data_IF_176916287021
#
_entry.id   IF_176916287021
#
_cell.length_a   1.000
_cell.length_b   1.000
_cell.length_c   1.000
_cell.angle_alpha   90.00
_cell.angle_beta   90.00
_cell.angle_gamma   90.00
#
_symmetry.space_group_name_H-M   'P 1'
#
loop_
_entity.id
_entity.type
_entity.pdbx_description
1 polymer ?
#
# COMPACT_ATOMS: atom_id res chain seq x y z
N UNK A 1 -2.12 22.34 -52.77
CA UNK A 1 -2.97 22.29 -51.83
C UNK A 1 -2.29 21.26 -50.88
N UNK A 2 -1.87 21.53 -49.50
CA UNK A 2 -0.87 20.52 -48.92
C UNK A 2 -1.92 19.50 -48.32
N UNK A 3 -1.45 18.04 -48.39
CA UNK A 3 -2.01 16.72 -47.28
C UNK A 3 -0.66 16.03 -47.05
N UNK A 4 0.29 16.44 -46.07
CA UNK A 4 1.17 15.53 -45.69
C UNK A 4 0.46 15.34 -44.48
N UNK A 5 -0.44 14.50 -44.11
CA UNK A 5 -0.90 14.05 -42.64
C UNK A 5 -0.14 13.84 -41.50
N UNK A 6 0.75 14.68 -39.94
CA UNK A 6 1.44 14.14 -39.42
C UNK A 6 1.12 13.09 -38.65
N UNK A 7 1.65 11.80 -38.49
CA UNK A 7 1.35 10.25 -37.96
C UNK A 7 2.12 10.56 -36.67
N UNK A 8 2.04 11.80 -36.00
CA UNK A 8 2.64 12.28 -34.95
C UNK A 8 1.52 12.68 -33.69
N UNK A 9 0.14 12.06 -33.74
CA UNK A 9 -0.37 12.15 -32.78
C UNK A 9 -1.00 10.96 -31.55
N UNK A 10 0.05 10.04 -31.72
CA UNK A 10 -0.03 8.73 -31.19
C UNK A 10 0.68 8.46 -30.01
N UNK A 11 1.28 9.50 -29.10
CA UNK A 11 1.94 9.37 -28.16
C UNK A 11 1.81 10.14 -26.73
N UNK A 12 0.43 10.00 -27.20
CA UNK A 12 -0.35 11.09 -25.67
C UNK A 12 -1.30 10.12 -24.81
N UNK A 13 -0.70 9.03 -24.83
CA UNK A 13 -1.67 8.09 -23.68
C UNK A 13 -0.24 7.50 -22.68
N UNK A 14 0.37 8.20 -21.97
CA UNK A 14 0.86 7.49 -21.00
C UNK A 14 1.45 8.51 -20.12
N UNK A 15 0.55 9.53 -19.92
CA UNK A 15 1.14 10.89 -18.95
C UNK A 15 -0.41 10.94 -17.77
N UNK A 16 -0.81 9.37 -17.26
CA UNK A 16 -1.83 9.54 -16.11
C UNK A 16 -0.03 9.93 -14.70
N UNK A 17 -0.17 10.80 -14.58
CA UNK A 17 0.41 11.12 -13.35
C UNK A 17 -1.31 10.67 -12.03
N UNK A 18 -1.27 9.62 -12.02
CA UNK A 18 -1.85 8.77 -11.32
C UNK A 18 -1.47 9.41 -10.01
N UNK A 19 -2.18 10.78 -9.35
CA UNK A 19 -2.38 11.04 -7.60
C UNK A 19 -2.67 9.79 -7.03
N UNK A 20 -1.50 9.01 -6.43
CA UNK A 20 -1.80 7.82 -5.53
C UNK A 20 -2.57 8.63 -4.57
N UNK A 21 -3.44 8.58 -3.89
CA UNK A 21 -4.02 8.55 -2.75
C UNK A 21 -4.20 7.38 -1.96
N UNK A 22 -3.14 7.71 -0.68
CA UNK A 22 -2.71 6.62 -0.22
C UNK A 22 -4.01 6.67 0.82
N UNK A 23 -3.98 5.52 1.47
CA UNK A 23 -5.48 5.32 2.62
C UNK A 23 -4.49 5.53 3.62
N UNK A 24 -5.55 6.36 4.98
CA UNK A 24 -5.27 6.50 5.90
C UNK A 24 -4.29 4.93 6.52
N UNK A 25 -3.72 5.68 7.55
CA UNK A 25 -2.97 4.19 8.64
C UNK A 25 -4.28 3.74 9.47
N UNK A 26 -5.47 4.08 9.36
CA UNK A 26 -6.67 3.48 10.20
C UNK A 26 -7.21 2.52 9.32
N UNK A 27 -7.57 3.14 8.06
CA UNK A 27 -8.24 2.35 6.87
C UNK A 27 -7.48 1.14 6.29
N UNK A 28 -5.76 1.44 6.63
CA UNK A 28 -5.15 0.30 6.40
C UNK A 28 -4.98 -0.71 7.67
N UNK A 29 -5.18 -0.35 9.13
CA UNK A 29 -5.43 -1.42 9.99
C UNK A 29 -6.65 -2.09 9.86
N UNK A 30 -7.93 -1.29 9.54
CA UNK A 30 -9.20 -1.65 9.78
C UNK A 30 -9.34 -2.75 8.35
N UNK A 31 -8.92 -2.01 7.02
CA UNK A 31 -9.03 -3.54 5.88
C UNK A 31 -7.67 -4.15 6.03
N UNK A 32 -7.61 -5.57 5.89
CA UNK A 32 -6.26 -6.47 5.99
C UNK A 32 -6.01 -6.51 4.40
N UNK A 33 -7.38 -6.86 3.31
CA UNK A 33 -7.25 -7.25 1.99
C UNK A 33 -6.69 -5.65 1.51
N UNK A 34 -7.01 -4.56 1.53
CA UNK A 34 -6.36 -3.37 1.68
C UNK A 34 -4.83 -3.25 1.83
N UNK A 35 -4.58 -3.40 2.94
CA UNK A 35 -3.42 -3.45 3.76
C UNK A 35 -1.89 -4.53 2.72
N UNK A 36 -2.44 -5.66 2.83
CA UNK A 36 -2.13 -6.87 1.73
C UNK A 36 -1.58 -5.90 0.65
N UNK A 37 -2.62 -5.70 -0.52
CA UNK A 37 -2.54 -4.58 -1.65
C UNK A 37 -1.59 -4.08 -1.60
N UNK A 38 -1.57 -3.37 -0.94
CA UNK A 38 -0.54 -1.56 -0.86
C UNK A 38 0.89 -2.05 0.04
N UNK A 39 0.96 -3.34 0.40
CA UNK A 39 2.31 -4.19 1.07
C UNK A 39 2.86 -4.39 -0.36
N UNK A 40 2.13 -5.46 -0.90
CA UNK A 40 2.28 -5.80 -2.24
C UNK A 40 2.80 -5.10 -2.92
N UNK A 41 2.12 -3.72 -3.27
CA UNK A 41 2.74 -2.85 -3.97
C UNK A 41 4.18 -2.33 -4.40
N UNK A 42 3.94 -1.99 -2.62
CA UNK A 42 5.56 -1.56 -1.94
C UNK A 42 6.64 -2.58 -2.24
N UNK A 43 6.10 -3.82 -2.50
CA UNK A 43 7.27 -5.01 -2.47
C UNK A 43 7.36 -5.74 -3.83
N UNK A 44 6.57 -5.36 -4.69
CA UNK A 44 6.79 -5.41 -6.27
C UNK A 44 7.35 -4.88 -6.91
N UNK A 45 7.58 -3.60 -6.32
CA UNK A 45 8.00 -2.33 -7.12
C UNK A 45 7.21 -1.33 -8.18
N UNK A 46 5.60 -1.90 -8.10
CA UNK A 46 5.09 -0.89 -8.75
C UNK A 46 4.73 0.30 -8.38
N UNK A 47 5.37 0.67 -7.45
CA UNK A 47 5.57 2.36 -7.31
C UNK A 47 7.34 3.03 -7.62
N UNK A 48 8.05 1.87 -8.54
CA UNK A 48 9.12 2.38 -8.91
C UNK A 48 9.91 2.92 -9.94
N UNK A 49 8.16 3.85 -10.61
CA UNK A 49 7.99 5.03 -11.30
C UNK A 49 7.89 6.12 -10.96
N UNK A 50 7.62 6.13 -9.48
CA UNK A 50 7.47 7.35 -8.72
C UNK A 50 8.57 7.81 -8.37
N UNK A 51 8.81 9.25 -7.78
CA UNK A 51 10.24 9.66 -7.22
C UNK A 51 10.39 8.59 -5.86
N UNK A 52 11.89 8.74 -5.50
CA UNK A 52 11.79 8.14 -4.17
C UNK A 52 11.03 8.43 -3.19
N UNK A 53 11.52 10.20 -3.05
CA UNK A 53 10.22 10.37 -2.00
C UNK A 53 9.20 10.48 -2.09
N UNK A 54 8.71 10.84 -3.07
CA UNK A 54 7.05 10.22 -3.46
C UNK A 54 6.78 8.83 -3.01
N UNK A 55 7.44 7.61 -3.24
CA UNK A 55 7.34 6.06 -3.05
C UNK A 55 7.89 5.91 -1.64
N UNK A 56 8.57 6.50 -0.92
CA UNK A 56 8.82 6.78 0.83
C UNK A 56 7.17 6.85 1.29
N UNK A 57 6.73 8.02 0.93
CA UNK A 57 5.70 8.85 1.41
C UNK A 57 4.67 7.34 1.39
N UNK A 58 4.33 6.84 0.20
CA UNK A 58 3.47 6.24 -0.14
C UNK A 58 3.80 5.00 0.38
N UNK A 59 4.13 4.35 1.20
CA UNK A 59 4.97 3.32 1.29
C UNK A 59 4.97 3.31 3.21
N UNK A 60 5.01 4.18 3.21
CA UNK A 60 5.55 4.44 4.78
C UNK A 60 4.31 4.17 5.90
N UNK A 61 3.56 4.88 5.23
CA UNK A 61 1.52 4.56 5.97
C UNK A 61 1.65 3.65 5.76
N UNK A 62 1.40 2.54 5.12
CA UNK A 62 1.62 0.92 4.90
C UNK A 62 2.53 0.22 5.62
N UNK A 63 3.73 0.75 5.64
CA UNK A 63 4.38 0.08 6.64
C UNK A 63 4.28 0.01 8.48
N UNK A 64 4.05 1.14 8.53
CA UNK A 64 3.15 1.60 9.88
C UNK A 64 2.30 0.57 10.04
N UNK A 65 1.41 0.92 9.33
CA UNK A 65 -0.12 0.12 9.44
C UNK A 65 0.44 -1.96 9.28
N UNK A 66 0.92 -1.86 8.88
CA UNK A 66 1.75 -3.33 9.23
C UNK A 66 2.48 -3.38 10.13
N UNK A 67 2.78 -3.13 11.01
CA UNK A 67 3.88 -2.98 12.02
C UNK A 67 2.89 -3.11 13.43
N UNK A 68 1.85 -2.17 13.14
CA UNK A 68 0.67 -2.06 13.96
C UNK A 68 -0.26 -3.23 14.08
N UNK A 69 -0.82 -4.03 12.87
CA UNK A 69 -1.20 -5.43 12.83
C UNK A 69 -0.77 -6.62 13.43
N UNK A 70 0.63 -6.76 12.89
CA UNK A 70 1.36 -7.19 13.51
C UNK A 70 1.69 -7.56 15.24
N UNK A 71 1.84 -6.58 15.78
CA UNK A 71 1.50 -5.95 17.35
C UNK A 71 0.61 -6.37 18.08
N UNK A 72 -0.94 -6.10 17.10
CA UNK A 72 -1.78 -6.05 17.89
C UNK A 72 -2.44 -8.00 17.65
N UNK A 73 -1.79 -8.42 16.88
CA UNK A 73 -2.10 -9.68 16.67
C UNK A 73 -1.04 -10.24 17.67
N UNK A 74 0.23 -9.80 18.12
CA UNK A 74 1.21 -10.66 18.74
C UNK A 74 0.13 -10.81 20.40
N UNK A 75 -0.04 -9.08 20.92
CA UNK A 75 -0.54 -8.92 22.02
C UNK A 75 -1.91 -9.46 22.21
N UNK A 76 -2.81 -10.12 21.20
CA UNK A 76 -3.56 -10.69 21.33
C UNK A 76 -3.11 -12.16 21.19
N UNK A 77 -2.32 -12.98 20.46
CA UNK A 77 -1.58 -14.06 20.99
C UNK A 77 -1.59 -14.27 22.58
N UNK A 78 -0.58 -13.42 23.01
CA UNK A 78 -0.34 -13.49 24.20
C UNK A 78 -1.32 -13.44 25.45
N UNK A 79 -2.03 -12.86 25.48
CA UNK A 79 -3.79 -12.37 25.84
C UNK A 79 -4.58 -13.51 25.60
N UNK A 80 -4.78 -14.43 24.70
CA UNK A 80 -5.53 -15.65 24.50
C UNK A 80 -4.44 -16.96 25.23
N UNK A 81 -3.27 -16.57 25.07
CA UNK A 81 -2.24 -17.70 26.46
C UNK A 81 -2.41 -17.44 27.30
N UNK A 82 -2.29 -16.51 27.76
CA UNK A 82 -2.54 -16.39 29.32
C UNK A 82 -3.71 -16.48 29.57
N UNK A 83 -5.30 -16.37 29.28
CA UNK A 83 -6.51 -16.50 29.11
C UNK A 83 -6.88 -18.44 28.91
N UNK A 84 -6.28 -18.67 28.35
CA UNK A 84 -6.33 -20.48 28.46
C UNK A 84 -5.64 -21.48 29.49
N UNK A 85 -4.45 -20.59 29.91
CA UNK A 85 -3.72 -21.00 30.83
C UNK A 85 -4.54 -20.69 32.54
N UNK A 86 -5.24 -19.64 32.44
CA UNK A 86 -5.56 -19.27 33.53
C UNK A 86 -6.85 -19.94 33.89
N UNK A 87 -7.69 -20.26 33.11
CA UNK A 87 -8.99 -21.22 33.02
C UNK A 87 -8.63 -22.43 32.88
N UNK A 88 -6.99 -22.97 32.65
CA UNK A 88 -7.05 -24.32 33.10
C UNK A 88 -7.33 -24.90 34.56
N UNK A 89 -7.02 -23.54 35.69
CA UNK A 89 -6.98 -23.69 37.07
C UNK A 89 -8.33 -24.12 37.67
#
# INVERSE_FOLDING_TARGET
MRKLIPLSALVAICGCQQQVAVPTAQQLIADRALLTEWQGKCDTGAYSQFAPAQKSNLCSTTQEATISVAQMSSGKKDADFFRANTLRK
#
